data_IF_062725941205
#
_entry.id   IF_062725941205
#
_cell.length_a   1.000
_cell.length_b   1.000
_cell.length_c   1.000
_cell.angle_alpha   90.00
_cell.angle_beta   90.00
_cell.angle_gamma   90.00
#
_symmetry.space_group_name_H-M   'P 1'
#
loop_
_entity.id
_entity.type
_entity.pdbx_description
1 polymer ?
#
# COMPACT_ATOMS: atom_id res chain seq x y z
N UNK A 1 -20.11 24.98 -1.87
CA UNK A 1 -19.03 25.00 -1.52
C UNK A 1 -18.51 26.10 -0.96
N UNK A 2 -18.03 26.12 0.63
CA UNK A 2 -17.86 27.60 1.00
C UNK A 2 -15.98 27.21 1.73
N UNK A 3 -15.43 28.04 1.55
CA UNK A 3 -13.73 28.32 1.27
C UNK A 3 -13.61 27.27 2.91
N UNK A 4 -14.56 27.40 4.26
CA UNK A 4 -14.44 27.06 5.34
C UNK A 4 -14.44 25.28 4.69
N UNK A 5 -15.68 24.84 4.20
CA UNK A 5 -15.98 23.66 4.36
C UNK A 5 -15.08 22.79 3.20
N UNK A 6 -14.03 23.62 2.05
CA UNK A 6 -13.17 23.23 1.55
C UNK A 6 -11.57 23.10 2.27
N UNK A 7 -11.35 23.97 3.03
CA UNK A 7 -10.16 23.65 4.04
C UNK A 7 -10.26 22.50 4.93
N UNK A 8 -11.67 22.12 5.19
CA UNK A 8 -11.91 20.97 6.07
C UNK A 8 -11.68 19.78 5.78
N UNK A 9 -12.48 19.76 4.22
CA UNK A 9 -12.10 18.58 3.32
C UNK A 9 -10.40 18.55 3.47
N UNK A 10 -10.20 19.59 3.11
CA UNK A 10 -8.14 19.69 2.86
C UNK A 10 -7.61 18.93 3.97
N UNK A 11 -7.85 19.20 5.04
CA UNK A 11 -7.41 19.33 5.96
C UNK A 11 -7.58 17.73 6.36
N UNK A 12 -8.96 17.39 6.46
CA UNK A 12 -9.06 15.88 6.30
C UNK A 12 -7.95 14.56 5.72
N UNK A 13 -7.83 15.26 4.48
CA UNK A 13 -6.76 14.43 3.50
C UNK A 13 -4.73 15.02 4.26
N UNK A 14 -4.86 15.83 4.44
CA UNK A 14 -3.60 16.65 5.12
C UNK A 14 -3.27 17.51 4.19
N UNK A 15 -4.09 18.06 3.39
CA UNK A 15 -3.59 19.62 2.51
C UNK A 15 -4.18 20.81 3.26
N UNK A 16 -3.07 21.88 2.87
CA UNK A 16 -3.56 22.82 3.20
C UNK A 16 -3.97 23.71 1.96
N UNK A 17 -4.30 24.77 2.46
CA UNK A 17 -5.19 25.43 0.99
C UNK A 17 -4.48 26.42 0.16
N UNK A 18 -3.46 26.59 0.81
CA UNK A 18 -2.12 27.49 0.28
C UNK A 18 -1.47 26.78 -0.79
N UNK A 19 -1.08 25.23 -0.60
CA UNK A 19 -0.60 24.07 -0.91
C UNK A 19 -1.33 23.39 -2.07
N UNK A 20 -2.61 23.25 -1.63
CA UNK A 20 -3.87 23.38 -2.77
C UNK A 20 -4.23 24.19 -3.75
N UNK A 21 -4.53 25.52 -3.56
CA UNK A 21 -4.22 26.68 -4.25
C UNK A 21 -2.97 26.60 -5.31
N UNK A 22 -1.82 26.54 -4.90
CA UNK A 22 -0.44 26.70 -5.68
C UNK A 22 -0.62 25.84 -6.76
N UNK A 23 -1.15 24.37 -6.26
CA UNK A 23 -1.03 22.94 -7.24
C UNK A 23 -2.38 23.66 -8.06
N UNK A 24 -2.96 24.04 -8.12
CA UNK A 24 -4.11 24.42 -9.37
C UNK A 24 -3.78 25.51 -10.12
N UNK A 25 -2.74 26.20 -9.68
CA UNK A 25 -2.35 27.29 -10.43
C UNK A 25 -3.11 28.41 -9.92
N UNK A 26 -3.64 28.81 -8.52
CA UNK A 26 -4.64 29.80 -8.29
C UNK A 26 -3.59 30.73 -7.59
N UNK A 27 -3.34 32.01 -8.34
CA UNK A 27 -1.97 33.02 -7.61
C UNK A 27 -2.81 33.40 -6.03
N UNK A 28 -2.42 33.53 -4.74
CA UNK A 28 -3.01 33.81 -3.92
C UNK A 28 -3.59 35.71 -3.95
N UNK A 29 -4.63 35.67 -4.12
CA UNK A 29 -5.20 37.35 -4.11
C UNK A 29 -5.37 37.33 -2.52
N UNK A 30 -5.05 38.12 -1.96
CA UNK A 30 -4.70 38.68 -0.48
C UNK A 30 -5.91 38.05 0.26
N UNK A 31 -6.26 37.09 0.70
CA UNK A 31 -7.03 36.41 1.74
C UNK A 31 -7.31 37.40 2.41
N UNK A 32 -8.95 37.90 2.57
CA UNK A 32 -9.18 38.93 3.35
C UNK A 32 -9.78 38.31 4.40
N UNK A 33 -9.35 38.84 5.52
CA UNK A 33 -9.71 38.53 7.09
C UNK A 33 -11.34 37.95 6.94
N UNK A 34 -12.38 37.56 6.03
CA UNK A 34 -13.31 36.98 6.43
C UNK A 34 -13.91 36.34 4.99
N UNK A 35 -12.89 35.69 4.43
CA UNK A 35 -13.31 34.71 2.91
C UNK A 35 -13.53 33.21 3.46
N UNK A 36 -13.64 32.97 4.99
CA UNK A 36 -13.80 31.55 5.09
C UNK A 36 -15.72 31.30 5.35
N UNK A 37 -16.27 32.22 5.22
CA UNK A 37 -17.90 32.64 4.95
C UNK A 37 -18.44 32.46 3.71
N UNK A 38 -17.35 32.86 2.61
CA UNK A 38 -17.33 33.19 1.14
C UNK A 38 -17.77 32.42 0.33
N UNK A 39 -18.62 31.93 -0.42
CA UNK A 39 -18.53 30.75 -1.54
C UNK A 39 -18.02 31.00 -2.05
N UNK A 40 -17.18 29.66 -2.57
CA UNK A 40 -16.08 29.45 -3.29
C UNK A 40 -16.65 29.89 -4.92
N UNK A 41 -16.36 31.05 -5.29
CA UNK A 41 -16.83 31.89 -7.02
C UNK A 41 -15.65 31.42 -7.92
N UNK A 42 -15.24 29.94 -7.70
CA UNK A 42 -14.24 29.31 -8.89
C UNK A 42 -15.40 29.38 -10.44
N UNK A 43 -14.41 29.72 -11.03
CA UNK A 43 -15.23 28.83 -12.59
C UNK A 43 -15.35 27.44 -12.72
N UNK A 44 -16.59 27.11 -13.30
CA UNK A 44 -17.14 25.65 -12.60
C UNK A 44 -15.85 24.62 -13.03
N UNK A 45 -15.21 24.85 -14.39
CA UNK A 45 -13.82 24.48 -14.84
C UNK A 45 -12.84 24.12 -13.16
N UNK A 46 -12.45 25.19 -12.76
CA UNK A 46 -11.88 25.04 -11.46
C UNK A 46 -12.40 24.13 -10.18
N UNK A 47 -13.73 24.19 -10.09
CA UNK A 47 -14.85 22.98 -9.32
C UNK A 47 -14.37 21.86 -9.59
N UNK A 48 -14.77 21.77 -11.06
CA UNK A 48 -14.23 20.07 -11.55
C UNK A 48 -12.35 19.76 -10.92
N UNK A 49 -11.64 20.27 -11.24
CA UNK A 49 -10.60 20.26 -11.27
C UNK A 49 -10.13 20.29 -9.77
N UNK A 50 -10.50 20.89 -8.56
CA UNK A 50 -10.80 21.19 -7.63
C UNK A 50 -11.15 19.62 -6.83
N UNK A 51 -12.51 19.01 -7.58
CA UNK A 51 -13.15 17.76 -6.96
C UNK A 51 -11.90 16.38 -7.55
N UNK A 52 -11.49 16.40 -8.57
CA UNK A 52 -10.53 15.32 -9.17
C UNK A 52 -9.44 15.60 -8.37
N UNK A 53 -8.43 16.62 -8.05
CA UNK A 53 -7.62 16.30 -7.11
C UNK A 53 -7.75 15.43 -5.77
N UNK A 54 -8.74 16.15 -5.15
CA UNK A 54 -8.90 15.60 -4.29
C UNK A 54 -9.26 14.48 -4.30
N UNK A 55 -10.13 14.06 -5.19
CA UNK A 55 -10.21 11.90 -5.22
C UNK A 55 -8.75 11.07 -5.69
N UNK A 56 -7.92 12.14 -6.52
CA UNK A 56 -6.72 11.58 -6.30
C UNK A 56 -5.61 11.43 -5.32
N UNK A 57 -6.06 12.35 -4.51
CA UNK A 57 -5.57 12.48 -3.33
C UNK A 57 -5.83 11.17 -2.36
N UNK A 58 -7.37 11.50 -2.43
CA UNK A 58 -7.85 10.50 -1.22
C UNK A 58 -6.90 8.89 -1.77
N UNK A 59 -7.42 8.39 -3.25
CA UNK A 59 -6.77 7.25 -3.49
C UNK A 59 -5.13 7.17 -3.73
N UNK A 60 -4.51 7.92 -3.75
CA UNK A 60 -2.83 7.82 -3.38
C UNK A 60 -3.07 7.58 -1.94
N UNK A 61 -3.93 8.36 -0.99
CA UNK A 61 -3.20 7.85 0.48
C UNK A 61 -4.13 6.53 0.72
N UNK A 62 -5.04 5.81 0.18
CA UNK A 62 -5.97 4.64 0.29
C UNK A 62 -4.43 3.24 -0.11
N UNK A 63 -3.80 4.13 -1.37
CA UNK A 63 -2.82 3.27 -2.17
C UNK A 63 -1.93 3.22 -1.41
N UNK A 64 -1.10 4.27 -0.31
CA UNK A 64 -0.13 4.18 0.39
C UNK A 64 -0.40 2.93 1.73
N UNK A 65 -1.74 2.98 2.27
CA UNK A 65 -2.07 2.36 3.52
C UNK A 65 -2.34 1.07 3.04
N UNK A 66 -2.49 0.02 1.80
CA UNK A 66 -2.33 -0.82 1.12
C UNK A 66 -1.02 -1.01 1.41
N UNK A 67 0.30 -0.61 0.24
CA UNK A 67 1.41 -0.67 0.22
C UNK A 67 1.68 -1.32 1.66
N UNK A 68 1.48 -0.35 2.84
CA UNK A 68 1.83 -0.11 3.85
C UNK A 68 1.54 -1.73 5.19
N UNK A 69 0.35 -2.18 4.50
CA UNK A 69 -0.34 -3.33 4.63
C UNK A 69 0.34 -4.11 4.03
N UNK A 70 0.27 -4.49 2.59
CA UNK A 70 1.18 -5.04 2.05
C UNK A 70 2.51 -5.92 2.83
N UNK A 71 3.18 -4.89 2.68
CA UNK A 71 4.52 -4.69 3.04
C UNK A 71 4.70 -5.32 5.03
N UNK A 72 3.60 -4.95 5.95
CA UNK A 72 3.19 -5.95 7.01
C UNK A 72 2.48 -7.17 6.84
N UNK A 73 1.92 -7.69 5.88
CA UNK A 73 1.38 -8.98 5.58
C UNK A 73 2.30 -10.01 4.83
N UNK A 74 3.31 -9.15 4.17
CA UNK A 74 4.58 -10.12 4.12
C UNK A 74 5.64 -10.08 4.78
N UNK A 75 5.07 -10.78 6.30
CA UNK A 75 5.96 -11.71 6.82
C UNK A 75 6.72 -12.81 5.99
N UNK A 76 7.53 -12.35 5.30
CA UNK A 76 8.17 -13.25 4.48
C UNK A 76 8.79 -14.25 5.47
N UNK A 77 7.25 -15.38 5.71
CA UNK A 77 7.97 -16.60 5.88
C UNK A 77 9.07 -17.45 4.92
N UNK A 78 10.09 -17.52 5.46
CA UNK A 78 11.30 -18.35 4.62
C UNK A 78 11.16 -19.43 4.14
N UNK A 79 9.78 -20.07 3.11
CA UNK A 79 9.78 -20.90 2.64
C UNK A 79 10.83 -21.59 2.91
N UNK A 80 11.60 -21.56 2.46
CA UNK A 80 12.84 -22.28 2.03
C UNK A 80 13.42 -23.00 3.58
N UNK A 81 13.04 -22.62 4.57
CA UNK A 81 13.37 -22.98 5.57
C UNK A 81 12.28 -23.75 6.14
N UNK A 82 11.18 -23.36 5.85
CA UNK A 82 9.84 -24.76 6.36
C UNK A 82 10.23 -25.72 5.49
N UNK A 83 10.42 -25.57 4.29
CA UNK A 83 10.22 -26.32 3.26
C UNK A 83 11.57 -27.73 3.90
N UNK A 84 12.99 -26.86 3.94
CA UNK A 84 13.75 -27.36 4.37
C UNK A 84 13.99 -28.25 5.88
N UNK A 85 12.78 -28.03 6.43
CA UNK A 85 12.29 -28.57 7.57
C UNK A 85 11.57 -29.73 7.37
N UNK A 86 10.68 -29.28 6.39
CA UNK A 86 9.80 -30.35 6.15
C UNK A 86 10.16 -31.89 5.52
N UNK A 87 11.18 -31.27 4.28
CA UNK A 87 11.97 -32.10 3.75
C UNK A 87 13.06 -32.85 4.32
N UNK A 88 13.34 -32.42 5.33
CA UNK A 88 14.50 -33.18 6.17
C UNK A 88 13.86 -34.43 7.19
N UNK A 89 12.43 -33.91 7.46
CA UNK A 89 11.61 -34.96 8.27
C UNK A 89 11.02 -35.73 7.75
N UNK A 90 10.37 -35.58 6.03
CA UNK A 90 10.20 -36.99 5.54
C UNK A 90 11.53 -37.76 5.44
N UNK A 91 12.53 -37.21 4.77
CA UNK A 91 13.58 -38.60 4.96
C UNK A 91 13.80 -38.73 5.98
N UNK A 92 14.38 -38.58 6.76
CA UNK A 92 14.11 -39.19 8.09
C UNK A 92 13.22 -39.79 8.37
N UNK A 93 11.82 -39.91 8.25
CA UNK A 93 10.69 -40.80 9.05
C UNK A 93 10.93 -42.15 7.48
N UNK A 94 11.12 -41.74 6.36
CA UNK A 94 11.04 -42.99 5.22
C UNK A 94 12.71 -43.51 5.50
N UNK A 95 13.58 -43.06 5.94
CA UNK A 95 14.77 -43.70 6.59
C UNK A 95 14.25 -44.64 7.31
N UNK A 96 13.76 -44.43 8.51
CA UNK A 96 13.29 -45.03 10.28
C UNK A 96 12.25 -45.96 9.58
N UNK A 97 11.39 -45.84 8.82
CA UNK A 97 10.31 -47.03 8.11
C UNK A 97 10.76 -47.90 7.03
N UNK A 98 11.96 -48.06 6.65
CA UNK A 98 12.79 -48.69 5.43
C UNK A 98 14.13 -49.26 6.23
N UNK A 99 14.12 -49.03 7.38
CA UNK A 99 15.45 -48.92 8.79
C UNK A 99 16.82 -49.41 7.67
N UNK A 100 16.75 -48.19 6.77
CA UNK A 100 17.77 -47.48 6.09
C UNK A 100 18.51 -46.02 6.04
N UNK A 101 19.80 -46.16 5.81
CA UNK A 101 20.73 -45.05 6.28
C UNK A 101 19.95 -43.85 5.40
N UNK A 102 20.45 -42.33 5.67
CA UNK A 102 20.12 -41.75 4.68
C UNK A 102 20.59 -41.58 3.68
N UNK A 103 22.23 -42.08 3.41
CA UNK A 103 22.85 -42.49 2.02
C UNK A 103 22.35 -43.62 1.58
N UNK A 104 21.53 -44.24 1.63
CA UNK A 104 21.36 -45.72 1.05
C UNK A 104 20.11 -45.28 0.43
N UNK A 105 18.90 -44.28 0.99
CA UNK A 105 17.70 -43.53 0.91
C UNK A 105 17.89 -42.43 -0.40
N UNK A 106 19.10 -41.53 -0.46
CA UNK A 106 19.47 -40.98 -1.59
C UNK A 106 19.65 -41.69 -2.44
N UNK A 107 20.82 -42.43 -2.65
CA UNK A 107 21.11 -43.60 -3.42
C UNK A 107 19.87 -44.33 -4.32
N UNK A 108 18.49 -44.52 -3.68
CA UNK A 108 17.43 -45.35 -3.88
C UNK A 108 16.72 -44.19 -5.16
N UNK A 109 16.79 -42.57 -4.62
CA UNK A 109 15.93 -41.98 -5.58
C UNK A 109 16.85 -41.72 -6.52
N UNK A 110 18.34 -41.80 -6.68
CA UNK A 110 18.95 -41.27 -7.79
C UNK A 110 18.62 -42.25 -8.83
N UNK A 111 18.74 -43.69 -8.58
CA UNK A 111 18.61 -44.92 -8.77
C UNK A 111 16.95 -44.90 -9.86
N UNK A 112 15.71 -44.16 -9.16
CA UNK A 112 14.65 -44.53 -9.42
C UNK A 112 14.34 -43.34 -10.93
N UNK A 113 15.15 -42.60 -11.00
CA UNK A 113 15.42 -41.67 -12.07
C UNK A 113 15.61 -41.83 -13.47
N UNK A 114 15.95 -43.23 -13.53
CA UNK A 114 16.50 -43.38 -14.79
C UNK A 114 15.88 -44.35 -15.53
#
# INVERSE_FOLDING_TARGET
MRYAELEKSLNEIGLDLESFANAIGLKERSISTNYKNKPIDLPKYYIKLLNLYIQFQNEKTKNTLLEEKQSSDIVLIDCNEVLNKKAKEIVHKKCLENNITISEYLSSLVISNL
#
